data_IF_471591853230
#
_entry.id   IF_471591853230
#
_cell.length_a   1.000
_cell.length_b   1.000
_cell.length_c   1.000
_cell.angle_alpha   90.00
_cell.angle_beta   90.00
_cell.angle_gamma   90.00
#
_symmetry.space_group_name_H-M   'P 1'
#
loop_
_entity.id
_entity.type
_entity.pdbx_description
1 polymer ?
#
# COMPACT_ATOMS: atom_id res chain seq x y z
N UNK A 1 -3.58 11.57 -32.20
CA UNK A 1 -3.45 10.81 -31.08
C UNK A 1 -3.52 9.22 -31.19
N UNK A 2 -2.10 9.10 -31.04
CA UNK A 2 -1.61 7.49 -31.17
C UNK A 2 -2.28 6.80 -30.14
N UNK A 3 -3.07 5.72 -30.80
CA UNK A 3 -3.42 4.42 -29.86
C UNK A 3 -1.97 4.11 -29.15
N UNK A 4 -2.41 3.68 -27.54
CA UNK A 4 -1.36 3.00 -26.82
C UNK A 4 -1.50 1.29 -27.56
N UNK A 5 -0.07 1.11 -27.59
CA UNK A 5 -0.09 -0.26 -27.81
C UNK A 5 1.24 -1.26 -27.18
N UNK A 6 0.83 -2.35 -26.85
CA UNK A 6 1.56 -3.20 -26.26
C UNK A 6 3.30 -3.03 -26.15
N UNK A 7 3.92 -3.48 -25.55
CA UNK A 7 5.36 -2.35 -25.12
C UNK A 7 5.58 -0.88 -25.51
N UNK A 8 4.70 -0.74 -25.25
CA UNK A 8 5.06 1.35 -25.55
C UNK A 8 5.69 1.65 -23.98
N UNK A 9 6.15 2.93 -23.91
CA UNK A 9 7.06 2.91 -22.83
C UNK A 9 6.40 3.80 -22.44
N UNK A 10 5.58 3.84 -20.50
CA UNK A 10 4.59 4.71 -19.80
C UNK A 10 5.64 4.91 -18.75
N UNK A 11 5.63 6.33 -17.87
CA UNK A 11 5.81 6.44 -16.73
C UNK A 11 4.66 6.03 -16.07
N UNK A 12 5.06 5.21 -14.77
CA UNK A 12 3.96 4.77 -13.32
C UNK A 12 4.83 4.79 -12.20
N UNK A 13 4.14 4.70 -11.10
CA UNK A 13 4.42 4.33 -10.02
C UNK A 13 4.90 2.89 -9.73
N UNK A 14 6.19 3.00 -9.30
CA UNK A 14 6.62 1.51 -9.32
C UNK A 14 6.14 1.10 -7.80
N UNK A 15 5.91 0.28 -7.00
CA UNK A 15 5.36 -0.46 -6.11
C UNK A 15 6.70 -0.97 -5.33
N UNK A 16 7.55 -1.62 -6.16
CA UNK A 16 8.79 -2.30 -5.82
C UNK A 16 9.98 -0.88 -5.44
N UNK A 17 10.30 -0.40 -6.82
CA UNK A 17 11.16 0.77 -6.81
C UNK A 17 10.64 1.96 -5.69
N UNK A 18 9.37 2.07 -5.02
CA UNK A 18 8.76 3.09 -4.91
C UNK A 18 9.59 4.75 -5.37
N UNK A 19 9.13 4.96 -6.44
CA UNK A 19 9.60 5.97 -7.28
C UNK A 19 8.69 6.16 -8.41
N UNK A 20 8.10 7.10 -9.41
CA UNK A 20 8.16 6.51 -10.84
C UNK A 20 8.91 6.57 -11.72
N UNK A 21 8.95 5.68 -12.52
CA UNK A 21 9.87 5.25 -13.40
C UNK A 21 9.19 4.76 -14.98
N UNK A 22 10.17 4.42 -16.10
CA UNK A 22 9.66 3.89 -17.27
C UNK A 22 9.70 2.50 -16.76
N UNK A 23 8.37 2.38 -17.10
CA UNK A 23 7.66 1.15 -18.15
C UNK A 23 7.02 0.35 -18.66
N UNK A 24 7.16 -0.91 -19.50
CA UNK A 24 6.61 -1.08 -20.59
C UNK A 24 5.00 -1.80 -20.51
N UNK A 25 4.02 -1.39 -21.28
CA UNK A 25 2.78 -1.55 -21.66
C UNK A 25 2.86 -2.98 -21.57
N UNK A 26 2.37 -4.19 -20.57
CA UNK A 26 2.20 -5.76 -20.59
C UNK A 26 0.78 -6.46 -20.86
N UNK A 27 -0.17 -5.54 -20.47
CA UNK A 27 -1.60 -5.73 -20.84
C UNK A 27 -2.26 -4.65 -21.05
N UNK A 28 -3.77 -4.68 -21.98
CA UNK A 28 -4.37 -3.65 -22.30
C UNK A 28 -5.58 -4.40 -22.61
N UNK A 29 -6.45 -3.62 -22.16
CA UNK A 29 -8.15 -4.65 -22.02
C UNK A 29 -9.04 -3.22 -22.71
N UNK A 30 -9.80 -3.97 -23.85
CA UNK A 30 -9.82 -2.41 -24.30
C UNK A 30 -9.40 -1.38 -25.13
N UNK A 31 -9.08 -0.18 -24.58
CA UNK A 31 -8.86 0.78 -24.85
C UNK A 31 -7.63 1.51 -23.41
N UNK A 32 -7.81 0.49 -22.21
CA UNK A 32 -7.51 0.93 -21.16
C UNK A 32 -6.12 0.07 -20.75
N UNK A 33 -4.85 0.55 -20.35
CA UNK A 33 -3.86 0.11 -19.62
C UNK A 33 -3.97 -0.82 -18.67
N UNK A 34 -4.02 -1.93 -18.22
CA UNK A 34 -4.26 -2.65 -17.19
C UNK A 34 -2.87 -3.00 -16.20
N UNK A 35 -2.01 -3.49 -17.17
CA UNK A 35 -0.90 -4.13 -16.48
C UNK A 35 0.66 -3.82 -17.03
N UNK A 36 1.59 -3.20 -16.28
CA UNK A 36 2.71 -2.80 -16.69
C UNK A 36 3.91 -3.53 -16.05
N UNK A 37 5.31 -3.56 -16.77
CA UNK A 37 6.51 -4.44 -15.90
C UNK A 37 7.15 -3.51 -16.50
N UNK A 38 7.81 -2.77 -14.94
CA UNK A 38 8.94 -1.75 -14.70
C UNK A 38 10.18 -2.15 -15.29
N UNK A 39 10.81 -1.62 -16.17
CA UNK A 39 11.71 -1.52 -16.86
C UNK A 39 13.32 -1.29 -16.01
N UNK A 40 12.91 -0.71 -14.74
CA UNK A 40 14.19 -1.04 -13.67
C UNK A 40 14.22 -2.08 -12.79
N UNK A 41 13.09 -2.54 -12.00
CA UNK A 41 13.04 -4.19 -11.42
C UNK A 41 12.54 -5.17 -11.80
N UNK A 42 11.76 -4.71 -13.29
CA UNK A 42 11.37 -5.92 -13.75
C UNK A 42 9.78 -6.59 -13.00
N UNK A 43 9.38 -6.15 -12.37
CA UNK A 43 8.49 -6.61 -11.49
C UNK A 43 7.05 -6.19 -12.28
N UNK A 44 6.04 -6.76 -12.44
CA UNK A 44 4.99 -6.41 -13.06
C UNK A 44 3.99 -6.47 -12.18
N UNK A 45 2.96 -5.21 -12.43
CA UNK A 45 1.92 -4.79 -11.26
C UNK A 45 0.62 -3.64 -12.39
N UNK A 46 -0.71 -3.61 -11.57
CA UNK A 46 -1.71 -2.93 -12.18
C UNK A 46 -1.26 -1.38 -12.21
N UNK A 47 -1.28 -0.41 -13.33
CA UNK A 47 -1.17 0.41 -13.93
C UNK A 47 -1.71 1.36 -12.91
N UNK A 48 -0.83 2.69 -12.18
CA UNK A 48 -1.35 2.98 -10.93
C UNK A 48 -1.37 4.55 -11.43
N UNK A 49 -1.43 4.89 -13.13
CA UNK A 49 -2.27 6.48 -14.03
C UNK A 49 -1.07 7.08 -13.27
N UNK A 50 -0.08 7.36 -12.89
CA UNK A 50 1.09 7.59 -12.12
C UNK A 50 1.00 8.52 -10.68
N UNK A 51 -0.51 8.27 -9.72
CA UNK A 51 -0.72 8.29 -8.90
C UNK A 51 -0.08 7.77 -8.23
N UNK A 52 1.03 7.81 -7.57
CA UNK A 52 2.13 7.40 -6.64
C UNK A 52 0.86 7.29 -4.99
N UNK A 53 1.19 6.52 -4.05
CA UNK A 53 0.32 6.52 -2.63
C UNK A 53 -0.47 8.09 -2.98
N UNK A 54 -1.34 8.42 -2.51
CA UNK A 54 -2.39 9.45 -2.58
C UNK A 54 -1.93 9.94 -0.85
N UNK A 55 -1.78 11.29 -0.87
CA UNK A 55 -1.09 11.50 -0.05
C UNK A 55 -1.93 11.53 1.21
N UNK A 56 -1.74 10.23 1.87
CA UNK A 56 -2.84 10.48 3.47
C UNK A 56 -3.41 11.25 3.96
N UNK A 57 -4.50 11.73 4.26
CA UNK A 57 -4.75 13.11 4.99
C UNK A 57 -4.24 12.71 6.26
N UNK A 58 -3.12 13.72 6.71
CA UNK A 58 -2.62 13.34 7.77
C UNK A 58 -3.63 13.62 8.78
N UNK A 59 -3.68 12.74 9.47
CA UNK A 59 -4.31 13.37 11.08
C UNK A 59 -4.10 14.72 11.07
N UNK A 60 -4.91 15.56 11.08
CA UNK A 60 -4.55 17.01 12.01
C UNK A 60 -3.81 16.67 13.32
N UNK A 61 -2.88 17.39 13.11
CA UNK A 61 -2.07 17.33 14.59
C UNK A 61 -3.06 18.17 15.47
N UNK A 62 -2.77 17.49 16.93
CA UNK A 62 -3.09 18.33 17.99
C UNK A 62 -2.79 19.88 18.03
N UNK A 63 -1.95 19.84 17.42
CA UNK A 63 -1.13 21.16 17.41
C UNK A 63 -2.27 22.37 16.50
N UNK A 64 -2.44 21.71 15.40
CA UNK A 64 -3.19 22.13 14.49
C UNK A 64 -4.64 22.84 15.18
N UNK A 65 -5.70 21.40 15.67
CA UNK A 65 -6.35 22.09 16.64
C UNK A 65 -6.28 22.72 17.86
N UNK A 66 -4.95 22.77 18.35
CA UNK A 66 -4.81 24.25 19.19
C UNK A 66 -5.15 25.50 18.75
N UNK A 67 -4.10 24.96 17.32
CA UNK A 67 -4.35 26.88 16.95
C UNK A 67 -5.49 27.29 16.07
N UNK A 68 -6.38 26.40 15.48
CA UNK A 68 -7.52 26.36 15.37
C UNK A 68 -8.71 27.12 16.89
N UNK A 69 -8.17 26.11 17.44
CA UNK A 69 -9.07 27.23 18.73
C UNK A 69 -8.57 28.32 19.53
N UNK A 70 -7.24 28.29 19.26
CA UNK A 70 -6.98 30.20 19.49
C UNK A 70 -7.47 31.02 18.72
N UNK A 71 -7.81 30.86 17.72
CA UNK A 71 -7.73 31.47 16.00
C UNK A 71 -8.70 31.56 16.40
N UNK A 72 -10.01 30.95 16.90
CA UNK A 72 -11.27 31.01 16.64
C UNK A 72 -11.91 31.70 18.04
N UNK A 73 -11.10 32.15 19.19
CA UNK A 73 -11.25 32.97 20.54
C UNK A 73 -12.30 32.22 21.21
N UNK A 74 -11.94 31.49 21.37
CA UNK A 74 -12.42 30.43 22.29
C UNK A 74 -11.44 30.18 23.30
N UNK A 75 -11.19 30.75 24.41
CA UNK A 75 -10.75 30.61 25.58
C UNK A 75 -11.59 29.74 27.05
N UNK A 76 -11.43 28.33 26.30
CA UNK A 76 -11.54 27.20 27.37
C UNK A 76 -10.75 26.67 28.24
N UNK A 77 -11.12 27.42 29.55
CA UNK A 77 -10.51 26.28 30.58
C UNK A 77 -9.94 24.90 30.39
N UNK A 78 -9.36 24.23 30.82
CA UNK A 78 -8.42 22.83 30.89
C UNK A 78 -9.63 21.77 32.05
N UNK A 79 -10.44 20.97 31.62
CA UNK A 79 -10.42 20.16 32.47
C UNK A 79 -9.47 19.30 32.65
N UNK A 80 -9.34 18.88 34.26
CA UNK A 80 -8.13 17.72 34.41
C UNK A 80 -8.24 15.97 34.44
N UNK A 81 -7.13 15.52 34.26
CA UNK A 81 -6.31 14.57 34.46
C UNK A 81 -7.63 13.19 34.59
N UNK A 82 -7.33 11.60 34.15
CA UNK A 82 -7.19 10.50 34.46
C UNK A 82 -8.70 9.94 34.57
N UNK A 83 -8.78 8.95 33.39
CA UNK A 83 -9.18 7.33 33.39
C UNK A 83 -8.37 6.49 32.33
N UNK A 84 -7.31 5.76 32.71
CA UNK A 84 -7.17 4.99 31.90
C UNK A 84 -7.87 3.67 32.21
N UNK A 85 -8.34 2.50 31.25
CA UNK A 85 -9.04 1.39 31.88
C UNK A 85 -7.52 1.00 31.39
N UNK A 86 -6.75 -0.57 32.07
CA UNK A 86 -5.86 -1.01 32.20
C UNK A 86 -6.12 -2.62 31.34
N UNK A 87 -5.27 -2.43 30.42
CA UNK A 87 -5.01 -3.96 29.79
C UNK A 87 -6.21 -4.87 30.12
N UNK A 88 -6.89 -5.63 28.80
CA UNK A 88 -7.61 -6.61 29.07
C UNK A 88 -6.02 -7.48 28.05
N UNK A 89 -5.54 -8.67 29.69
CA UNK A 89 -5.03 -10.04 29.17
C UNK A 89 -5.49 -10.99 28.19
N UNK A 90 -5.31 -10.43 26.71
CA UNK A 90 -5.39 -11.51 25.94
C UNK A 90 -4.51 -12.98 26.07
N UNK A 91 -5.86 -14.21 26.15
CA UNK A 91 -4.81 -15.39 26.16
C UNK A 91 -4.94 -15.57 24.90
N UNK A 92 -3.81 -15.92 24.50
CA UNK A 92 -3.54 -16.57 23.31
C UNK A 92 -4.06 -17.75 23.27
N UNK A 93 -4.99 -18.30 23.20
CA UNK A 93 -5.85 -19.67 22.28
C UNK A 93 -5.54 -19.75 20.56
N UNK A 94 -4.10 -20.48 20.37
CA UNK A 94 -3.85 -20.70 19.15
C UNK A 94 -4.04 -22.24 19.34
N UNK A 95 -4.74 -23.21 19.47
CA UNK A 95 -4.92 -24.50 19.13
C UNK A 95 -4.75 -24.25 17.37
N UNK A 96 -3.39 -24.76 16.94
CA UNK A 96 -3.72 -25.31 15.45
C UNK A 96 -2.17 -26.40 15.52
N UNK A 97 -2.19 -27.36 15.97
CA UNK A 97 -1.17 -28.56 15.49
C UNK A 97 -0.98 -28.13 14.06
N UNK A 98 -0.07 -28.37 13.23
CA UNK A 98 -0.11 -28.25 11.81
C UNK A 98 0.65 -29.72 11.38
N UNK A 99 -0.50 -30.54 10.99
CA UNK A 99 0.07 -32.15 10.43
C UNK A 99 1.36 -31.76 9.52
N UNK A 100 2.31 -32.45 10.11
CA UNK A 100 3.34 -32.91 9.05
C UNK A 100 2.79 -33.68 7.90
N UNK A 101 2.28 -33.12 6.94
CA UNK A 101 1.99 -33.70 5.59
C UNK A 101 3.24 -34.07 4.63
N UNK A 102 4.07 -35.00 4.92
CA UNK A 102 4.61 -36.10 4.29
C UNK A 102 4.79 -35.67 2.72
N UNK A 103 5.20 -34.90 1.94
CA UNK A 103 5.41 -34.57 0.72
C UNK A 103 6.50 -35.61 -0.01
N UNK A 104 6.43 -36.73 -0.05
CA UNK A 104 6.92 -37.82 -0.76
C UNK A 104 6.54 -37.59 -2.15
N UNK A 105 6.85 -37.01 -3.15
CA UNK A 105 6.95 -37.29 -4.62
C UNK A 105 7.72 -36.35 -5.08
N UNK A 106 9.02 -36.26 -5.25
CA UNK A 106 10.30 -35.74 -6.41
C UNK A 106 10.23 -36.00 -7.29
N UNK A 107 9.46 -35.97 -8.68
CA UNK A 107 9.38 -36.56 -9.96
C UNK A 107 10.90 -36.59 -10.45
N UNK A 108 12.09 -37.07 -10.66
CA UNK A 108 13.38 -37.24 -11.35
C UNK A 108 13.79 -36.64 -12.11
N UNK A 109 14.39 -35.14 -12.49
CA UNK A 109 14.36 -35.04 -13.86
C UNK A 109 15.48 -35.39 -14.91
N UNK A 110 15.13 -35.88 -16.26
CA UNK A 110 16.11 -36.36 -17.03
C UNK A 110 17.45 -35.41 -17.42
N UNK A 111 18.08 -35.49 -17.48
CA UNK A 111 19.56 -35.44 -17.68
C UNK A 111 20.11 -34.59 -18.90
#
# INVERSE_FOLDING_TARGET
MTATRLGDIIDDYCPRCRMLTNHSVAAIVGEEVRKVVCRTCQNSHDFKHGKGTGKKKLKQSAYEQVLASVLAGKNMEAPQKSAQPSRSSRTPTRSRLRPLTSSRNRPSRPR
#
